data_IF_658652848248
#
_entry.id   IF_658652848248
#
_cell.length_a   1.000
_cell.length_b   1.000
_cell.length_c   1.000
_cell.angle_alpha   90.00
_cell.angle_beta   90.00
_cell.angle_gamma   90.00
#
_symmetry.space_group_name_H-M   'P 1'
#
loop_
_entity.id
_entity.type
_entity.pdbx_description
1 polymer ?
#
# COMPACT_ATOMS: atom_id res chain seq x y z
N UNK A 1 -9.32 23.62 -5.24
CA UNK A 1 -9.60 23.56 -4.12
C UNK A 1 -8.59 22.00 -3.95
N UNK A 2 -7.44 22.72 -2.98
CA UNK A 2 -6.64 21.89 -2.25
C UNK A 2 -6.47 20.64 -1.29
N UNK A 3 -6.31 19.62 -1.37
CA UNK A 3 -6.76 18.92 -0.41
C UNK A 3 -5.39 19.36 0.92
N UNK A 4 -6.69 19.67 2.12
CA UNK A 4 -6.04 20.01 3.41
C UNK A 4 -5.90 18.91 4.36
N UNK A 5 -4.66 18.75 4.26
CA UNK A 5 -3.79 18.32 5.24
C UNK A 5 -4.26 17.60 6.91
N UNK A 6 -4.89 16.38 6.57
CA UNK A 6 -5.22 15.62 7.86
C UNK A 6 -4.72 15.64 8.55
N UNK A 7 -3.47 15.58 9.26
CA UNK A 7 -2.98 15.09 10.34
C UNK A 7 -3.46 16.03 11.71
N UNK A 8 -4.22 17.05 11.41
CA UNK A 8 -5.41 18.00 12.71
C UNK A 8 -6.67 17.20 12.90
N UNK A 9 -6.71 16.46 11.92
CA UNK A 9 -8.20 15.51 12.20
C UNK A 9 -8.46 13.99 12.67
N UNK A 10 -7.14 13.35 12.73
CA UNK A 10 -7.38 11.79 13.10
C UNK A 10 -6.30 11.91 14.36
N UNK A 11 -5.90 12.74 14.91
CA UNK A 11 -4.64 12.54 15.96
C UNK A 11 -3.77 11.69 16.04
N UNK A 12 -3.11 11.66 14.66
CA UNK A 12 -2.05 11.17 14.31
C UNK A 12 -0.71 12.34 15.23
N UNK A 13 -0.08 11.28 15.94
CA UNK A 13 0.98 12.30 17.16
C UNK A 13 1.71 13.44 15.96
N UNK A 14 2.08 14.43 16.79
CA UNK A 14 3.08 15.41 16.07
C UNK A 14 4.25 14.76 15.63
N UNK A 15 4.83 14.57 14.72
CA UNK A 15 6.01 14.09 13.95
C UNK A 15 5.68 12.70 13.42
N UNK A 16 4.98 11.95 13.78
CA UNK A 16 4.38 11.06 13.10
C UNK A 16 4.65 11.10 10.82
N UNK A 17 5.37 10.17 10.95
CA UNK A 17 5.55 10.32 9.28
C UNK A 17 4.12 9.97 8.72
N UNK A 18 3.76 10.35 7.48
CA UNK A 18 2.67 10.03 6.54
C UNK A 18 3.36 8.92 6.00
N UNK A 19 2.59 7.78 5.80
CA UNK A 19 2.93 6.48 4.54
C UNK A 19 1.91 6.39 3.94
N UNK A 20 0.91 6.48 3.50
CA UNK A 20 0.00 6.30 2.65
C UNK A 20 -0.83 7.38 1.94
N UNK A 21 -0.60 8.46 2.79
CA UNK A 21 -0.85 9.68 2.53
C UNK A 21 -0.40 10.69 2.12
N UNK A 22 0.89 10.16 2.36
CA UNK A 22 2.54 11.52 2.24
C UNK A 22 2.20 12.28 0.64
N UNK A 23 1.49 11.66 -0.32
CA UNK A 23 1.54 11.59 -1.81
C UNK A 23 0.19 12.82 -1.64
N UNK A 24 -0.80 12.78 -1.05
CA UNK A 24 -2.19 13.01 -1.65
C UNK A 24 -2.59 14.37 -1.42
N UNK A 25 -1.93 15.31 -1.10
CA UNK A 25 -1.39 16.60 -1.55
C UNK A 25 -1.11 16.82 -2.96
N UNK A 26 -0.21 15.59 -3.48
CA UNK A 26 0.70 16.22 -4.54
C UNK A 26 -0.29 16.69 -5.81
N UNK A 27 -0.83 17.49 -6.24
CA UNK A 27 -0.85 17.81 -8.25
C UNK A 27 -1.05 16.14 -8.95
N UNK A 28 -0.13 16.22 -8.93
CA UNK A 28 0.49 14.79 -10.18
C UNK A 28 1.10 13.59 -9.39
N UNK A 29 0.49 13.20 -8.02
CA UNK A 29 0.91 12.32 -7.37
C UNK A 29 -0.05 11.20 -7.62
N UNK A 30 -0.95 11.00 -8.44
CA UNK A 30 -1.80 10.17 -9.72
C UNK A 30 -0.98 9.64 -10.85
N UNK A 31 0.02 10.41 -11.56
CA UNK A 31 0.84 9.98 -12.54
C UNK A 31 1.97 9.31 -11.92
N UNK A 32 2.38 8.26 -13.26
CA UNK A 32 3.65 7.63 -12.86
C UNK A 32 4.79 8.51 -13.10
N UNK A 33 4.89 9.56 -13.90
CA UNK A 33 6.42 10.36 -13.65
C UNK A 33 6.52 10.98 -12.05
N UNK A 34 4.86 11.56 -11.61
CA UNK A 34 4.66 12.27 -9.87
C UNK A 34 5.40 11.12 -9.02
N UNK A 35 5.11 10.10 -9.31
CA UNK A 35 5.07 9.15 -8.14
C UNK A 35 6.98 8.31 -8.89
N UNK A 36 7.78 8.37 -9.76
CA UNK A 36 9.12 7.99 -9.61
C UNK A 36 9.65 9.16 -8.92
N UNK A 37 9.15 10.64 -9.42
CA UNK A 37 9.47 11.71 -9.05
C UNK A 37 10.08 12.10 -7.50
N UNK A 38 8.62 11.52 -6.68
CA UNK A 38 8.14 11.44 -5.06
C UNK A 38 9.36 11.77 -4.25
N UNK A 39 10.02 11.18 -4.57
CA UNK A 39 11.02 10.46 -3.25
C UNK A 39 11.07 10.59 -1.93
N UNK A 40 9.65 9.81 -1.95
CA UNK A 40 8.65 9.45 -0.85
C UNK A 40 8.55 7.72 -1.02
N UNK A 41 9.58 7.05 -1.16
CA UNK A 41 9.72 5.47 -1.03
C UNK A 41 10.07 4.99 -2.61
N UNK A 42 10.28 6.24 -3.11
CA UNK A 42 11.52 6.25 -4.36
C UNK A 42 10.74 5.86 -5.86
N UNK A 43 9.14 5.42 -5.38
CA UNK A 43 8.93 5.48 -6.99
C UNK A 43 9.39 4.46 -7.56
N UNK A 44 8.94 3.14 -7.15
CA UNK A 44 9.47 1.45 -7.77
C UNK A 44 10.55 0.93 -7.47
N UNK A 45 11.14 1.79 -6.64
CA UNK A 45 12.27 1.50 -6.07
C UNK A 45 12.27 0.09 -5.16
N UNK A 46 11.41 -0.14 -4.48
CA UNK A 46 10.68 -1.23 -2.97
C UNK A 46 10.53 -2.34 -4.36
N UNK A 47 10.17 -2.57 -5.60
CA UNK A 47 9.66 -3.23 -6.46
C UNK A 47 10.90 -3.41 -6.55
N UNK A 48 11.57 -2.99 -7.26
CA UNK A 48 13.23 -3.17 -7.68
C UNK A 48 14.41 -3.67 -7.10
N UNK A 49 14.32 -3.60 -5.61
CA UNK A 49 14.69 -4.55 -4.73
C UNK A 49 13.99 -5.64 -4.35
N UNK A 50 12.71 -5.86 -4.41
CA UNK A 50 11.95 -6.81 -4.02
C UNK A 50 12.03 -7.90 -5.58
N UNK A 51 12.32 -7.38 -6.56
CA UNK A 51 12.47 -8.24 -7.43
C UNK A 51 14.09 -9.09 -7.73
N UNK A 52 15.39 -8.47 -7.04
CA UNK A 52 16.17 -9.19 -6.84
C UNK A 52 16.42 -10.18 -5.28
N UNK A 53 15.08 -10.39 -4.39
CA UNK A 53 14.93 -11.17 -3.79
C UNK A 53 14.33 -12.34 -4.05
N UNK A 54 14.60 -13.40 -2.97
CA UNK A 54 14.03 -14.52 -3.93
C UNK A 54 12.48 -14.68 -2.65
N UNK A 55 11.23 -15.06 -3.32
CA UNK A 55 10.00 -14.72 -3.09
C UNK A 55 9.77 -15.19 -1.20
N UNK A 56 10.21 -15.98 -0.75
CA UNK A 56 10.40 -16.36 0.60
C UNK A 56 11.06 -15.23 1.39
N UNK A 57 11.85 -14.76 0.87
CA UNK A 57 12.29 -13.84 1.98
C UNK A 57 11.65 -12.21 1.59
N UNK A 58 10.94 -12.33 0.99
CA UNK A 58 10.14 -10.99 0.75
C UNK A 58 8.49 -11.84 2.01
N UNK A 59 8.02 -12.77 1.85
CA UNK A 59 7.15 -13.19 2.89
C UNK A 59 7.72 -13.30 4.23
N UNK A 60 8.86 -13.35 4.31
CA UNK A 60 8.93 -14.02 5.90
C UNK A 60 9.11 -12.12 6.29
N UNK A 61 10.11 -11.34 5.26
CA UNK A 61 9.88 -9.86 6.01
C UNK A 61 8.69 -9.32 5.84
N UNK A 62 7.32 -9.36 4.94
CA UNK A 62 5.79 -9.58 5.74
C UNK A 62 5.28 -9.96 7.05
N UNK A 63 5.67 -10.78 7.18
CA UNK A 63 5.31 -11.86 8.17
C UNK A 63 5.85 -11.53 9.20
N UNK A 64 7.41 -10.61 9.62
CA UNK A 64 8.14 -10.29 10.41
C UNK A 64 7.47 -8.63 10.80
N UNK A 65 6.99 -7.95 10.05
CA UNK A 65 6.37 -7.01 9.88
C UNK A 65 5.40 -6.70 10.70
N UNK A 66 4.53 -7.85 10.88
CA UNK A 66 3.20 -8.14 11.66
C UNK A 66 2.11 -6.75 10.79
N UNK A 67 2.33 -7.18 9.97
CA UNK A 67 1.23 -6.29 8.81
C UNK A 67 -0.08 -6.98 9.20
N UNK A 68 -1.04 -6.07 9.43
CA UNK A 68 -2.64 -6.74 9.66
C UNK A 68 -3.31 -6.61 8.61
N UNK A 69 -4.24 -7.05 8.06
CA UNK A 69 -5.24 -6.61 6.99
C UNK A 69 -6.27 -5.50 7.58
N UNK A 70 -6.31 -4.96 6.33
CA UNK A 70 -7.22 -3.52 6.65
C UNK A 70 -8.09 -3.33 6.39
N UNK A 71 -8.71 -4.34 6.06
CA UNK A 71 -10.13 -4.64 5.26
C UNK A 71 -11.23 -4.57 6.70
N UNK A 72 -11.23 -4.15 7.79
CA UNK A 72 -11.36 -4.47 9.12
C UNK A 72 -11.41 -5.95 10.20
N UNK A 73 -11.05 -6.97 9.20
CA UNK A 73 -11.10 -8.30 10.04
C UNK A 73 -9.77 -8.39 10.75
N UNK A 74 -8.50 -7.64 10.70
CA UNK A 74 -7.22 -7.53 11.39
C UNK A 74 -6.44 -9.08 10.90
N UNK A 75 -6.86 -9.62 9.93
CA UNK A 75 -5.70 -10.76 10.27
C UNK A 75 -4.78 -10.49 9.54
N UNK A 76 -3.58 -11.45 9.97
CA UNK A 76 -2.23 -11.38 9.28
C UNK A 76 -1.96 -11.50 8.15
N UNK A 77 -0.95 -10.32 7.29
CA UNK A 77 -1.11 -10.45 6.06
C UNK A 77 -0.21 -11.97 6.07
N UNK A 78 1.39 -11.49 6.56
CA UNK A 78 2.57 -12.68 5.63
C UNK A 78 2.24 -13.86 6.52
N UNK A 79 0.94 -14.47 7.17
CA UNK A 79 0.93 -15.75 7.24
C UNK A 79 -0.47 -16.31 6.34
N UNK A 80 -1.22 -14.94 5.95
CA UNK A 80 -2.18 -15.77 4.78
C UNK A 80 -1.76 -15.67 3.28
N UNK A 81 -0.34 -15.34 3.26
CA UNK A 81 0.19 -15.27 2.00
C UNK A 81 1.21 -16.67 1.95
N UNK A 82 1.37 -17.28 3.74
CA UNK A 82 1.74 -18.56 3.79
C UNK A 82 1.30 -19.64 3.20
N UNK A 83 -0.03 -19.46 3.02
CA UNK A 83 -1.09 -20.91 3.12
C UNK A 83 -1.11 -21.00 1.21
N UNK A 84 -0.57 -20.29 0.52
CA UNK A 84 -0.59 -20.63 -0.59
C UNK A 84 0.27 -21.81 -1.08
N UNK A 85 0.02 -22.75 -1.46
CA UNK A 85 0.76 -24.14 -1.95
C UNK A 85 1.60 -23.67 -3.04
N UNK A 86 2.94 -24.34 -2.32
CA UNK A 86 4.29 -23.64 -3.55
C UNK A 86 4.00 -24.30 -5.21
N UNK A 87 3.43 -25.29 -5.53
CA UNK A 87 3.05 -25.97 -6.92
C UNK A 87 2.15 -26.15 -7.16
N UNK A 88 0.94 -25.26 -7.00
CA UNK A 88 -0.11 -24.92 -7.51
C UNK A 88 -0.17 -23.54 -8.18
N UNK A 89 -0.34 -23.49 -9.58
CA UNK A 89 -0.27 -22.31 -10.79
C UNK A 89 -1.59 -22.41 -11.79
N UNK A 90 -2.05 -21.78 -11.77
CA UNK A 90 -2.12 -20.13 -11.83
C UNK A 90 -2.15 -19.38 -10.22
N UNK A 91 -1.81 -18.76 -10.05
CA UNK A 91 -2.25 -17.67 -9.05
C UNK A 91 -2.74 -16.69 -9.68
N UNK A 92 -4.03 -16.22 -8.69
CA UNK A 92 -4.44 -14.67 -8.94
C UNK A 92 -4.17 -14.02 -7.67
N UNK A 93 -3.80 -12.63 -8.19
CA UNK A 93 -4.18 -11.44 -6.81
C UNK A 93 -5.25 -10.90 -7.26
N UNK A 94 -6.18 -10.76 -5.98
CA UNK A 94 -7.56 -9.79 -6.13
C UNK A 94 -7.45 -8.38 -5.29
N UNK A 95 -7.40 -7.44 -5.70
CA UNK A 95 -7.45 -6.40 -5.05
C UNK A 95 -8.84 -5.97 -4.53
N UNK A 96 -9.22 -5.96 -3.76
CA UNK A 96 -10.48 -5.93 -3.05
C UNK A 96 -10.93 -4.04 -2.93
N UNK A 97 -11.50 -3.19 -3.55
CA UNK A 97 -12.00 -1.96 -3.94
C UNK A 97 -13.62 -1.72 -3.71
N UNK A 98 -14.10 -2.56 -3.11
CA UNK A 98 -15.37 -2.57 -3.32
C UNK A 98 -15.99 -1.05 -1.92
N UNK A 99 -15.06 -0.94 -1.19
CA UNK A 99 -15.23 0.29 -0.25
C UNK A 99 -17.28 0.49 0.36
N UNK A 100 -17.88 -0.39 0.45
CA UNK A 100 -19.33 0.11 0.76
C UNK A 100 -19.56 -0.05 1.80
N UNK A 101 -18.81 0.33 3.05
CA UNK A 101 -19.21 -0.19 4.16
C UNK A 101 -19.52 1.93 4.45
N UNK A 102 -20.87 1.77 5.15
CA UNK A 102 -21.15 3.64 5.85
C UNK A 102 -19.96 4.06 6.31
N UNK A 103 -19.85 5.18 6.11
CA UNK A 103 -18.13 5.98 6.31
C UNK A 103 -17.07 5.49 6.50
N UNK A 104 -16.75 4.57 5.66
CA UNK A 104 -15.71 4.15 4.83
C UNK A 104 -15.30 5.10 3.81
N UNK A 105 -14.07 5.12 3.34
CA UNK A 105 -13.66 6.14 2.02
C UNK A 105 -12.28 6.49 1.83
N UNK A 106 -11.60 5.38 3.09
CA UNK A 106 -9.93 5.55 2.96
C UNK A 106 -9.40 4.94 1.48
N UNK A 107 -9.30 3.97 0.76
CA UNK A 107 -8.90 3.22 0.23
C UNK A 107 -9.36 3.87 -1.34
N UNK A 108 -10.49 4.74 -1.22
CA UNK A 108 -11.07 5.51 -2.60
C UNK A 108 -9.94 6.48 -2.73
N UNK A 109 -9.82 7.11 -1.83
CA UNK A 109 -8.64 8.42 -1.21
C UNK A 109 -7.56 7.69 -2.29
N UNK A 110 -6.35 6.50 -1.67
CA UNK A 110 -5.21 6.29 -2.18
C UNK A 110 -5.46 5.38 -3.70
N UNK A 111 -6.46 4.60 -4.12
CA UNK A 111 -6.65 4.83 -5.56
C UNK A 111 -7.00 6.22 -6.61
N UNK A 112 -7.51 7.12 -6.04
CA UNK A 112 -7.93 8.65 -6.97
C UNK A 112 -6.63 9.19 -7.28
N UNK A 113 -5.69 9.54 -5.51
CA UNK A 113 -4.65 10.38 -5.24
C UNK A 113 -3.08 9.65 -5.55
N UNK A 114 -3.07 8.63 -5.54
CA UNK A 114 -2.01 8.12 -5.59
C UNK A 114 -1.76 6.53 -6.00
N UNK A 115 -2.30 5.94 -7.08
CA UNK A 115 -2.66 4.89 -7.38
C UNK A 115 -1.61 3.84 -7.54
N UNK A 116 -0.25 3.88 -7.59
CA UNK A 116 1.11 3.67 -8.34
C UNK A 116 1.38 3.27 -7.04
N UNK A 117 1.17 3.48 -5.82
CA UNK A 117 1.67 3.25 -4.29
C UNK A 117 0.89 2.06 -4.40
N UNK A 118 -0.49 1.58 -4.56
CA UNK A 118 -0.93 0.85 -4.28
C UNK A 118 -0.46 -0.57 -6.27
N UNK A 119 -0.42 -0.14 -6.97
CA UNK A 119 -0.09 -1.09 -8.14
C UNK A 119 1.55 -1.64 -7.37
N UNK A 120 2.67 -0.58 -7.32
CA UNK A 120 4.00 -1.44 -6.57
C UNK A 120 3.89 -2.33 -5.42
N UNK A 121 2.52 -2.37 -4.81
CA UNK A 121 2.73 -3.38 -3.61
C UNK A 121 1.51 -4.31 -3.98
N UNK A 122 1.13 -4.30 -5.19
CA UNK A 122 0.76 -5.24 -6.04
C UNK A 122 1.47 -6.31 -6.91
N UNK A 123 2.66 -5.52 -7.39
CA UNK A 123 3.87 -5.92 -8.01
C UNK A 123 4.89 -6.63 -7.22
N UNK A 124 4.89 -6.39 -5.94
CA UNK A 124 5.64 -6.97 -4.71
C UNK A 124 4.97 -8.45 -4.23
#
# INVERSE_FOLDING_TARGET
MGYRDHHSVFGAAEGTPLVVSSRFGAPDGHTLDGYKASGSYDGYQALDRVLGMAPSKVVATVRDASLLGRGGAGFPAGVKWGFMPPDVQPRYIVVNGDESEPGTYKDRLLMERDPHQLIEGCLI
#
